data_IF_159968094726
#
_entry.id   IF_159968094726
#
_cell.length_a   1.000
_cell.length_b   1.000
_cell.length_c   1.000
_cell.angle_alpha   90.00
_cell.angle_beta   90.00
_cell.angle_gamma   90.00
#
_symmetry.space_group_name_H-M   'P 1'
#
loop_
_entity.id
_entity.type
_entity.pdbx_description
1 polymer ?
#
# COMPACT_ATOMS: atom_id res chain seq x y z
N UNK A 1 -4.99 11.71 3.54
CA UNK A 1 -3.52 10.52 3.13
C UNK A 1 -4.24 10.59 1.52
N UNK A 2 -3.30 10.56 0.14
CA UNK A 2 -3.99 10.26 -1.22
C UNK A 2 -2.83 10.02 -2.07
N UNK A 3 -3.05 9.08 -2.79
CA UNK A 3 -1.77 9.30 -3.61
C UNK A 3 -2.15 9.95 -5.29
N UNK A 4 -1.27 9.98 -6.21
CA UNK A 4 -1.50 10.80 -7.70
C UNK A 4 -0.17 10.70 -8.25
N UNK A 5 -0.97 10.56 -9.69
CA UNK A 5 0.87 10.43 -10.82
C UNK A 5 0.89 11.58 -10.78
N UNK A 6 0.18 13.22 -10.62
CA UNK A 6 0.77 14.16 -10.62
C UNK A 6 0.74 14.64 -9.38
N UNK A 7 1.43 15.20 -8.42
CA UNK A 7 1.00 16.00 -7.12
C UNK A 7 0.84 17.12 -7.60
N UNK A 8 1.51 18.11 -8.60
CA UNK A 8 0.68 19.36 -8.42
C UNK A 8 -0.43 19.63 -8.93
N UNK A 9 -0.75 18.91 -10.30
CA UNK A 9 -2.38 18.52 -10.30
C UNK A 9 -3.15 18.62 -9.34
N UNK A 10 -2.83 17.48 -8.66
CA UNK A 10 -3.60 17.00 -7.36
C UNK A 10 -3.76 17.81 -6.46
N UNK A 11 -2.82 18.61 -6.18
CA UNK A 11 -2.73 19.41 -4.89
C UNK A 11 -3.50 20.73 -5.32
N UNK A 12 -3.25 21.41 -6.80
CA UNK A 12 -3.91 22.38 -7.15
C UNK A 12 -5.33 22.09 -7.41
N UNK A 13 -5.92 21.20 -7.63
CA UNK A 13 -7.45 20.22 -7.63
C UNK A 13 -7.96 20.80 -6.55
N UNK A 14 -7.58 20.79 -5.37
CA UNK A 14 -8.21 21.13 -3.96
C UNK A 14 -8.28 23.05 -3.43
N UNK A 15 -7.55 23.76 -4.39
CA UNK A 15 -7.60 25.06 -4.06
C UNK A 15 -8.07 25.99 -5.23
N UNK A 16 -7.95 25.45 -6.61
CA UNK A 16 -8.82 25.77 -7.81
C UNK A 16 -9.91 25.66 -8.11
N UNK A 17 -10.77 24.82 -7.49
CA UNK A 17 -11.89 24.17 -8.23
C UNK A 17 -13.19 24.88 -7.59
N UNK A 18 -13.81 25.25 -7.94
CA UNK A 18 -15.51 25.86 -7.51
C UNK A 18 -15.98 25.06 -7.15
N UNK A 19 -16.45 24.09 -7.38
CA UNK A 19 -17.15 22.97 -7.47
C UNK A 19 -16.67 21.93 -6.30
N UNK A 20 -16.11 22.04 -5.18
CA UNK A 20 -15.70 20.98 -4.25
C UNK A 20 -17.05 20.75 -3.86
N UNK A 21 -16.82 19.09 -3.13
CA UNK A 21 -18.02 18.78 -2.57
C UNK A 21 -17.51 18.81 -1.14
N UNK A 22 -18.66 19.00 -0.47
CA UNK A 22 -18.73 19.57 1.29
C UNK A 22 -17.96 18.97 1.98
N UNK A 23 -17.72 17.80 2.35
CA UNK A 23 -16.50 16.87 2.66
C UNK A 23 -15.10 17.50 2.19
N UNK A 24 -14.73 17.79 1.35
CA UNK A 24 -13.59 18.37 0.62
C UNK A 24 -13.38 20.08 1.12
N UNK A 25 -14.36 20.16 1.10
CA UNK A 25 -14.26 21.86 2.04
C UNK A 25 -14.16 21.65 3.19
N UNK A 26 -14.70 20.87 3.71
CA UNK A 26 -14.31 20.34 4.94
C UNK A 26 -12.67 19.72 5.38
N UNK A 27 -12.59 19.42 4.73
CA UNK A 27 -10.91 18.50 4.85
C UNK A 27 -9.89 20.31 4.32
N UNK A 28 -10.52 20.74 3.69
CA UNK A 28 -9.50 22.28 2.44
C UNK A 28 -9.32 22.90 3.81
N UNK A 29 -10.28 23.57 4.83
CA UNK A 29 -10.61 24.09 5.70
C UNK A 29 -9.61 24.03 7.22
N UNK A 30 -9.27 22.77 7.24
CA UNK A 30 -8.67 22.14 8.23
C UNK A 30 -7.11 21.96 7.86
N UNK A 31 -6.29 22.03 6.41
CA UNK A 31 -4.76 22.11 6.41
C UNK A 31 -4.14 22.99 6.16
N UNK A 32 -3.76 22.91 7.75
CA UNK A 32 -2.26 23.51 8.27
C UNK A 32 -1.07 23.39 7.55
N UNK A 33 -0.89 22.30 6.84
CA UNK A 33 0.26 21.73 6.10
C UNK A 33 0.15 20.71 4.91
N UNK A 34 1.08 20.55 3.82
CA UNK A 34 1.09 19.77 3.42
C UNK A 34 2.35 19.07 3.19
N UNK A 35 2.32 17.50 3.39
CA UNK A 35 3.85 16.49 3.17
C UNK A 35 3.27 15.48 1.52
N UNK A 36 4.60 15.48 1.24
CA UNK A 36 4.60 15.05 0.02
C UNK A 36 5.68 14.16 0.25
N UNK A 37 5.49 12.78 -0.69
CA UNK A 37 6.83 11.92 -0.57
C UNK A 37 6.34 11.04 -1.67
N UNK A 38 7.49 11.66 -2.76
CA UNK A 38 7.63 11.13 -4.11
C UNK A 38 8.21 9.24 -4.29
N UNK A 39 7.42 8.51 -4.84
CA UNK A 39 7.54 7.08 -5.19
C UNK A 39 8.08 6.67 -6.37
N UNK A 40 8.55 5.68 -7.11
CA UNK A 40 9.12 5.77 -8.08
C UNK A 40 8.09 4.63 -8.85
N UNK A 41 6.91 3.94 -8.31
CA UNK A 41 6.15 3.36 -9.05
C UNK A 41 4.67 3.69 -8.18
N UNK A 42 3.75 2.82 -8.64
CA UNK A 42 2.19 2.82 -9.04
C UNK A 42 1.75 2.19 -7.49
N UNK A 43 2.68 0.93 -7.66
CA UNK A 43 2.88 0.08 -6.67
C UNK A 43 3.35 0.32 -5.26
N UNK A 44 4.47 0.77 -5.16
CA UNK A 44 5.01 1.61 -4.41
C UNK A 44 4.21 2.94 -3.66
N UNK A 45 3.21 3.76 -4.77
CA UNK A 45 2.46 4.51 -4.12
C UNK A 45 1.22 4.04 -3.23
N UNK A 46 0.82 2.76 -3.47
CA UNK A 46 -0.40 2.33 -2.98
C UNK A 46 0.37 1.78 -1.70
N UNK A 47 1.16 0.87 -1.53
CA UNK A 47 1.51 0.11 -0.02
C UNK A 47 2.38 1.36 0.74
N UNK A 48 2.79 2.46 -0.04
CA UNK A 48 3.01 3.68 1.27
C UNK A 48 1.64 4.43 1.93
N UNK A 49 0.81 4.72 0.83
CA UNK A 49 -0.38 4.86 1.22
C UNK A 49 -1.60 4.25 2.28
N UNK A 50 -1.62 2.69 1.98
CA UNK A 50 -1.97 1.82 2.62
C UNK A 50 -1.58 1.97 4.32
N UNK A 51 -0.34 2.21 4.52
CA UNK A 51 0.40 2.10 5.73
C UNK A 51 0.51 3.31 6.05
N UNK A 52 0.16 4.05 5.67
CA UNK A 52 0.18 5.49 6.33
C UNK A 52 -1.64 5.91 7.12
N UNK A 53 -2.20 5.62 6.28
CA UNK A 53 -4.08 5.19 6.18
C UNK A 53 -4.23 4.38 7.63
N UNK A 54 -3.44 3.26 7.58
CA UNK A 54 -3.50 2.45 8.63
C UNK A 54 -2.81 2.77 10.09
N UNK A 55 -1.48 3.21 10.02
CA UNK A 55 -0.92 4.11 10.66
C UNK A 55 -1.87 5.31 11.32
N UNK A 56 -2.03 6.24 10.61
CA UNK A 56 -2.43 7.56 11.50
C UNK A 56 -4.39 7.69 11.23
N UNK A 57 -4.63 7.07 10.65
CA UNK A 57 -6.38 6.71 10.69
C UNK A 57 -6.77 8.43 10.31
N UNK A 58 -6.45 8.99 9.26
CA UNK A 58 -6.95 10.37 9.20
C UNK A 58 -8.47 10.33 9.26
N UNK A 59 -9.45 11.31 9.53
CA UNK A 59 -10.39 11.44 9.63
C UNK A 59 -11.32 11.43 8.40
N UNK A 60 -11.15 12.14 7.56
CA UNK A 60 -11.40 12.01 5.76
C UNK A 60 -11.03 10.90 5.22
N UNK A 61 -10.10 9.78 5.20
CA UNK A 61 -10.25 8.93 4.58
C UNK A 61 -11.11 8.01 5.37
N UNK A 62 -11.85 7.21 4.30
CA UNK A 62 -12.82 5.83 4.25
C UNK A 62 -12.15 4.57 4.46
N UNK A 63 -11.91 4.39 5.82
CA UNK A 63 -11.64 2.70 6.21
C UNK A 63 -12.31 1.98 5.45
N UNK A 64 -11.73 1.30 4.41
CA UNK A 64 -12.58 0.03 3.25
C UNK A 64 -11.75 -1.01 4.52
N UNK A 65 -12.81 -1.34 5.33
CA UNK A 65 -12.59 -2.37 6.02
C UNK A 65 -12.12 -3.94 5.36
N UNK A 66 -11.72 -4.03 4.42
CA UNK A 66 -10.72 -5.01 4.10
C UNK A 66 -9.03 -5.22 4.64
N UNK A 67 -9.32 -5.37 5.77
CA UNK A 67 -8.02 -5.46 6.68
C UNK A 67 -7.03 -6.70 6.08
N UNK A 68 -6.63 -6.97 5.06
CA UNK A 68 -6.51 -7.85 4.37
C UNK A 68 -4.73 -7.56 3.78
N UNK A 69 -3.57 -7.72 5.06
CA UNK A 69 -2.03 -7.01 4.50
C UNK A 69 -2.07 -7.95 3.24
N UNK A 70 -1.18 -7.39 2.28
CA UNK A 70 -0.88 -8.21 1.20
C UNK A 70 -0.02 -9.45 1.46
N UNK A 71 -0.33 -10.37 1.05
CA UNK A 71 0.34 -11.61 0.99
C UNK A 71 1.83 -11.83 0.42
N UNK A 72 2.95 -12.11 1.24
CA UNK A 72 3.73 -12.70 1.28
C UNK A 72 4.32 -14.09 0.75
N UNK A 73 4.96 -14.63 -0.02
CA UNK A 73 6.08 -15.80 0.09
C UNK A 73 6.76 -16.17 0.49
N UNK A 74 6.80 -16.51 1.55
CA UNK A 74 7.44 -17.31 2.64
C UNK A 74 8.21 -18.81 2.30
N UNK A 75 9.37 -19.03 2.45
CA UNK A 75 10.00 -20.36 1.72
C UNK A 75 10.85 -20.44 3.27
N UNK A 76 10.75 -22.09 4.05
CA UNK A 76 11.48 -22.32 5.17
C UNK A 76 12.61 -23.01 4.31
N UNK A 77 13.37 -22.23 5.07
CA UNK A 77 15.15 -22.97 4.91
C UNK A 77 15.78 -23.70 5.46
N UNK A 78 15.52 -24.13 6.70
CA UNK A 78 15.85 -24.76 7.95
C UNK A 78 15.26 -26.26 7.85
N UNK A 79 14.36 -26.55 7.49
CA UNK A 79 13.34 -27.52 7.20
C UNK A 79 14.11 -28.37 6.55
N UNK A 80 14.14 -30.06 6.55
CA UNK A 80 14.42 -30.95 5.65
C UNK A 80 14.30 -31.22 4.34
N UNK A 81 13.06 -30.43 3.96
CA UNK A 81 12.01 -29.97 2.92
C UNK A 81 11.72 -28.58 2.69
N UNK A 82 12.58 -27.84 2.64
CA UNK A 82 11.98 -26.47 2.03
C UNK A 82 10.55 -26.17 1.59
N UNK A 83 9.70 -25.55 2.34
CA UNK A 83 8.09 -25.59 1.39
C UNK A 83 8.20 -23.85 1.88
N UNK A 84 7.04 -23.48 0.51
CA UNK A 84 7.00 -22.28 0.09
C UNK A 84 4.83 -22.52 0.79
N UNK A 85 4.88 -21.27 1.24
CA UNK A 85 3.65 -20.56 2.11
C UNK A 85 3.42 -19.30 1.96
N UNK A 86 2.19 -18.89 1.61
CA UNK A 86 1.49 -17.61 1.53
C UNK A 86 1.21 -17.16 2.68
N UNK A 87 1.74 -16.13 3.53
CA UNK A 87 1.46 -16.03 4.80
C UNK A 87 1.03 -14.15 4.41
N UNK A 88 0.52 -13.13 5.16
CA UNK A 88 -0.26 -11.88 5.30
C UNK A 88 1.41 -11.06 6.73
N UNK A 89 2.13 -11.66 7.44
CA UNK A 89 2.79 -11.51 8.19
C UNK A 89 3.79 -12.09 7.93
N UNK A 90 5.19 -11.42 8.58
CA UNK A 90 6.39 -12.17 8.61
C UNK A 90 6.06 -13.14 9.92
N UNK A 91 6.15 -14.74 10.10
CA UNK A 91 6.12 -15.29 11.53
C UNK A 91 7.14 -15.79 12.65
N UNK A 92 8.41 -15.53 11.45
CA UNK A 92 9.72 -15.86 11.84
C UNK A 92 10.91 -15.39 11.48
N UNK A 93 11.86 -15.56 11.81
CA UNK A 93 13.24 -14.81 11.58
C UNK A 93 14.01 -15.77 10.45
N UNK A 94 13.59 -17.03 10.21
CA UNK A 94 14.67 -18.29 9.74
C UNK A 94 14.03 -18.30 8.37
N UNK A 95 13.21 -18.29 7.90
CA UNK A 95 12.35 -17.90 6.53
C UNK A 95 13.12 -17.08 5.83
N UNK A 96 12.37 -17.34 4.43
CA UNK A 96 12.86 -16.44 3.30
C UNK A 96 11.74 -15.77 3.36
N UNK A 97 11.37 -14.53 2.88
CA UNK A 97 10.40 -13.74 2.70
C UNK A 97 10.44 -12.71 1.41
N UNK A 98 9.12 -13.04 0.57
CA UNK A 98 9.13 -12.27 -0.88
C UNK A 98 8.18 -11.60 -0.82
N UNK A 99 7.58 -10.23 -1.67
CA UNK A 99 6.58 -9.50 -1.75
C UNK A 99 6.59 -8.22 -1.03
N UNK A 100 5.93 -7.57 -0.35
CA UNK A 100 4.06 -7.99 -0.20
C UNK A 100 3.80 -7.87 -2.47
N UNK A 101 3.53 -8.96 -2.52
CA UNK A 101 2.83 -8.81 -3.38
C UNK A 101 1.07 -8.85 -3.74
N UNK A 102 1.11 -7.37 -4.54
CA UNK A 102 0.03 -6.60 -5.04
C UNK A 102 -1.14 -7.52 -6.07
N UNK A 103 -0.69 -8.01 -7.09
CA UNK A 103 -1.28 -8.73 -7.98
C UNK A 103 -0.95 -10.88 -7.67
N UNK A 104 -2.41 -11.23 -8.14
CA UNK A 104 -2.20 -12.36 -7.94
C UNK A 104 -1.19 -13.01 -9.06
N UNK A 105 -1.02 -12.47 -10.20
CA UNK A 105 -0.18 -13.19 -11.34
C UNK A 105 1.16 -12.71 -10.83
N UNK A 106 1.81 -11.71 -10.42
CA UNK A 106 3.10 -11.41 -9.37
C UNK A 106 3.74 -13.06 -8.77
N UNK A 107 2.65 -13.01 -7.94
CA UNK A 107 2.42 -14.34 -6.94
C UNK A 107 2.69 -15.51 -8.01
N UNK A 108 1.88 -15.91 -8.97
CA UNK A 108 1.80 -17.30 -9.80
C UNK A 108 3.17 -17.11 -10.36
N UNK A 109 3.60 -16.10 -11.06
CA UNK A 109 5.03 -15.98 -11.34
C UNK A 109 6.14 -16.18 -10.52
N UNK A 110 6.01 -15.93 -9.18
CA UNK A 110 7.35 -16.16 -8.43
C UNK A 110 7.40 -17.61 -7.84
N UNK A 111 5.53 -17.77 -7.77
CA UNK A 111 5.50 -19.70 -7.76
C UNK A 111 6.28 -20.29 -8.73
N UNK A 112 5.62 -19.99 -9.97
CA UNK A 112 6.14 -20.70 -11.18
C UNK A 112 7.92 -20.67 -11.49
N UNK A 113 8.62 -19.61 -10.79
CA UNK A 113 10.11 -19.60 -10.67
C UNK A 113 10.33 -20.55 -9.60
N UNK A 114 10.14 -20.43 -8.32
CA UNK A 114 10.51 -21.06 -7.57
C UNK A 114 11.00 -22.88 -7.45
N UNK A 115 9.86 -23.06 -8.32
CA UNK A 115 9.04 -24.48 -8.68
C UNK A 115 9.92 -25.42 -9.66
N UNK A 116 10.68 -24.53 -10.12
CA UNK A 116 11.45 -24.84 -11.47
C UNK A 116 12.89 -25.29 -11.38
#
# INVERSE_FOLDING_TARGET
MGKAVNLKKRVSSYFLNKTLGEKTKALVSLIKTIKTISVTSEVESFLLEERLVKKYRPRFNISLKDDKAYPLVKITTKDKYPAIFIVRREDDTKSLYFGPYISANSLRTVLKIIRR
#
